data_IF_599366801049
#
_entry.id   IF_599366801049
#
_cell.length_a   1.000
_cell.length_b   1.000
_cell.length_c   1.000
_cell.angle_alpha   90.00
_cell.angle_beta   90.00
_cell.angle_gamma   90.00
#
_symmetry.space_group_name_H-M   'P 1'
#
loop_
_entity.id
_entity.type
_entity.pdbx_description
1 polymer ?
#
# COMPACT_ATOMS: atom_id res chain seq x y z
N UNK A 1 -13.76 3.29 1.92
CA UNK A 1 -12.73 4.96 1.87
C UNK A 1 -12.03 4.25 0.97
N UNK A 2 -10.88 5.30 0.20
CA UNK A 2 -9.65 4.69 -0.60
C UNK A 2 -8.55 4.92 -0.16
N UNK A 3 -7.54 4.02 0.03
CA UNK A 3 -6.49 4.18 0.35
C UNK A 3 -5.42 4.36 -0.63
N UNK A 4 -4.48 5.32 -0.99
CA UNK A 4 -3.61 5.28 -1.73
C UNK A 4 -2.01 5.11 -1.14
N UNK A 5 -1.10 4.06 -0.88
CA UNK A 5 0.22 3.92 -0.95
C UNK A 5 1.04 3.88 -1.95
N UNK A 6 1.57 5.10 -2.08
CA UNK A 6 3.07 5.59 -3.11
C UNK A 6 4.46 4.77 -2.36
N UNK A 7 5.22 4.58 -3.48
CA UNK A 7 6.55 4.21 -2.36
C UNK A 7 7.49 4.09 -3.55
N UNK A 8 8.52 4.21 -3.62
CA UNK A 8 9.57 4.10 -4.44
C UNK A 8 10.06 2.17 -5.10
N UNK A 9 10.37 1.88 -5.92
CA UNK A 9 10.36 0.68 -6.58
C UNK A 9 11.13 -0.34 -6.26
N UNK A 10 11.45 -0.46 -5.57
CA UNK A 10 12.19 -1.68 -4.52
C UNK A 10 11.01 -1.87 -3.40
N UNK A 11 11.38 -3.22 -3.66
CA UNK A 11 11.09 -4.26 -2.15
C UNK A 11 11.25 -3.71 -0.67
N UNK A 12 11.99 -2.86 -0.39
CA UNK A 12 11.73 -1.82 0.38
C UNK A 12 10.69 -0.88 1.21
N UNK A 13 10.15 -0.32 0.09
CA UNK A 13 9.30 0.25 0.37
C UNK A 13 7.81 -0.13 -0.51
N UNK A 14 7.50 -1.69 -0.92
CA UNK A 14 6.39 -2.21 -1.07
C UNK A 14 6.25 -3.62 0.07
N UNK A 15 6.75 -3.84 0.70
CA UNK A 15 6.74 -4.59 1.70
C UNK A 15 6.07 -3.72 2.90
N UNK A 16 6.90 -2.66 3.36
CA UNK A 16 6.06 -1.98 4.65
C UNK A 16 4.83 -1.44 4.25
N UNK A 17 4.65 -0.96 2.62
CA UNK A 17 2.90 -0.42 2.16
C UNK A 17 2.42 -1.71 2.42
N UNK A 18 2.68 -3.04 1.92
CA UNK A 18 2.07 -4.06 2.25
C UNK A 18 1.16 -3.93 3.85
N UNK A 19 2.75 -3.70 4.92
CA UNK A 19 2.18 -4.17 6.36
C UNK A 19 1.33 -3.27 6.46
N UNK A 20 1.14 -1.70 6.29
CA UNK A 20 -0.02 -0.82 6.46
C UNK A 20 -1.13 -0.98 6.23
N UNK A 21 -1.31 -1.41 5.11
CA UNK A 21 -2.38 -2.12 3.98
C UNK A 21 -3.30 -3.17 4.54
N UNK A 22 -2.48 -4.06 5.15
CA UNK A 22 -2.96 -5.32 5.68
C UNK A 22 -3.75 -4.52 7.16
N UNK A 23 -3.07 -3.68 8.23
CA UNK A 23 -3.39 -3.25 9.14
C UNK A 23 -4.59 -2.38 9.54
N UNK A 24 -4.65 -2.01 7.92
CA UNK A 24 -5.66 -0.57 7.94
C UNK A 24 -6.95 -1.54 7.29
N UNK A 25 -6.65 -2.51 6.60
CA UNK A 25 -8.23 -3.63 6.20
C UNK A 25 -8.52 -4.29 7.32
N UNK A 26 -7.41 -4.79 8.88
CA UNK A 26 -8.03 -5.18 9.26
C UNK A 26 -8.80 -4.49 10.66
N UNK A 27 -9.06 -2.88 10.62
CA UNK A 27 -9.80 -1.98 11.15
C UNK A 27 -10.70 -1.38 10.37
N UNK A 28 -10.77 -1.54 9.00
CA UNK A 28 -11.43 -0.92 8.10
C UNK A 28 -11.74 -1.88 6.79
N UNK A 29 -12.57 -2.88 7.03
CA UNK A 29 -12.84 -4.11 5.80
C UNK A 29 -13.21 -3.22 4.31
N UNK A 30 -13.99 -2.51 4.15
CA UNK A 30 -14.40 -1.58 3.36
C UNK A 30 -14.03 -0.70 2.17
N UNK A 31 -11.98 -0.94 2.81
CA UNK A 31 -11.34 0.37 1.92
C UNK A 31 -10.77 -0.65 1.02
N UNK A 32 -10.90 0.32 -0.06
CA UNK A 32 -10.08 0.60 -1.36
C UNK A 32 -8.61 0.76 -1.52
N UNK A 33 -7.95 -0.26 -1.20
CA UNK A 33 -6.47 0.15 -1.33
C UNK A 33 -6.05 -0.09 -2.61
N UNK A 34 -4.58 0.87 -3.22
CA UNK A 34 -4.20 0.63 -4.51
C UNK A 34 -2.71 1.07 -4.26
N UNK A 35 -1.92 0.79 -4.57
CA UNK A 35 -0.45 1.23 -4.84
C UNK A 35 0.16 1.78 -6.02
N UNK A 36 1.48 2.61 -5.65
CA UNK A 36 0.94 3.67 -6.87
C UNK A 36 3.11 3.79 -6.74
N UNK A 37 3.60 3.08 -7.41
CA UNK A 37 5.05 2.85 -7.87
C UNK A 37 5.69 3.34 -8.93
N UNK A 38 6.81 3.63 -8.90
CA UNK A 38 7.68 4.14 -10.46
C UNK A 38 8.09 3.01 -11.52
N UNK A 39 8.04 3.93 -12.71
CA UNK A 39 8.37 3.04 -13.74
C UNK A 39 9.59 2.31 -13.38
N UNK A 40 10.54 1.94 -12.89
CA UNK A 40 11.78 1.31 -12.47
C UNK A 40 11.83 0.69 -11.07
N UNK A 41 10.18 0.21 -11.24
CA UNK A 41 9.86 -0.25 -9.75
C UNK A 41 8.90 0.36 -9.17
#
# INVERSE_FOLDING_TARGET
MRLVIAGGGTGGHLYPGIAVAREWLSRFPDTTISFAGTTRG
#
